data_IF_510513951688
#
_entry.id   IF_510513951688
#
_cell.length_a   1.000
_cell.length_b   1.000
_cell.length_c   1.000
_cell.angle_alpha   90.00
_cell.angle_beta   90.00
_cell.angle_gamma   90.00
#
_symmetry.space_group_name_H-M   'P 1'
#
loop_
_entity.id
_entity.type
_entity.pdbx_description
1 polymer ?
#
# COMPACT_ATOMS: atom_id res chain seq x y z
N UNK A 1 31.64 -34.63 -45.08
CA UNK A 1 30.16 -34.92 -45.01
C UNK A 1 29.12 -33.79 -44.41
N UNK A 2 28.87 -33.17 -45.10
CA UNK A 2 27.89 -31.82 -44.12
C UNK A 2 26.93 -31.95 -44.53
N UNK A 3 25.52 -32.90 -43.54
CA UNK A 3 24.46 -32.60 -43.73
C UNK A 3 23.79 -31.47 -43.78
N UNK A 4 23.22 -30.73 -44.49
CA UNK A 4 22.93 -29.52 -44.30
C UNK A 4 21.42 -29.99 -43.93
N UNK A 5 21.07 -29.41 -42.63
CA UNK A 5 19.66 -29.17 -41.96
C UNK A 5 18.85 -28.68 -43.08
N UNK A 6 18.05 -29.27 -43.91
CA UNK A 6 17.10 -29.01 -44.62
C UNK A 6 16.05 -27.98 -43.49
N UNK A 7 16.09 -26.85 -43.75
CA UNK A 7 15.19 -25.81 -42.75
C UNK A 7 13.61 -25.83 -43.33
N UNK A 8 12.53 -26.68 -42.39
CA UNK A 8 11.54 -26.93 -42.64
C UNK A 8 10.31 -25.71 -42.77
N UNK A 9 10.12 -25.80 -43.88
CA UNK A 9 9.32 -24.10 -44.55
C UNK A 9 8.48 -24.43 -43.58
N UNK A 10 8.05 -24.62 -42.47
CA UNK A 10 6.75 -24.76 -41.57
C UNK A 10 7.48 -23.75 -41.01
N UNK A 11 6.03 -23.07 -40.45
CA UNK A 11 6.89 -21.52 -39.20
C UNK A 11 6.72 -22.66 -38.38
N UNK A 12 7.65 -21.43 -37.17
CA UNK A 12 8.11 -22.15 -35.92
C UNK A 12 6.17 -21.70 -35.36
N UNK A 13 5.66 -22.48 -34.52
CA UNK A 13 4.48 -22.46 -33.65
C UNK A 13 4.87 -21.39 -32.90
N UNK A 14 4.43 -20.46 -32.74
CA UNK A 14 4.27 -18.82 -31.79
C UNK A 14 4.22 -19.59 -30.38
N UNK A 15 5.20 -19.37 -29.62
CA UNK A 15 5.30 -19.67 -28.38
C UNK A 15 4.62 -18.78 -27.79
N UNK A 16 3.79 -19.65 -26.66
CA UNK A 16 2.95 -18.83 -25.69
C UNK A 16 3.44 -17.78 -24.88
N UNK A 17 2.77 -16.85 -24.14
CA UNK A 17 3.65 -15.26 -23.38
C UNK A 17 3.64 -16.45 -22.48
N UNK A 18 4.90 -15.93 -21.90
CA UNK A 18 5.37 -16.31 -20.59
C UNK A 18 4.66 -15.59 -18.90
N UNK A 19 3.55 -15.84 -18.59
CA UNK A 19 3.05 -15.29 -17.23
C UNK A 19 3.58 -15.53 -16.52
N UNK A 20 4.24 -14.54 -15.93
CA UNK A 20 5.28 -14.29 -14.60
C UNK A 20 4.36 -13.58 -13.56
N UNK A 21 3.83 -14.49 -12.21
CA UNK A 21 3.36 -13.32 -11.47
C UNK A 21 4.36 -12.55 -10.72
N UNK A 22 5.50 -13.56 -10.03
CA UNK A 22 6.66 -12.84 -9.66
C UNK A 22 8.03 -12.72 -10.27
N UNK A 23 7.82 -11.29 -10.55
CA UNK A 23 8.69 -10.51 -11.80
C UNK A 23 10.31 -10.31 -10.26
N UNK A 24 11.24 -10.28 -10.72
CA UNK A 24 12.48 -9.90 -10.49
C UNK A 24 12.28 -8.87 -10.16
N UNK A 25 13.14 -8.19 -8.97
CA UNK A 25 13.46 -7.26 -8.81
C UNK A 25 15.13 -6.66 -9.42
N UNK A 26 15.67 -7.53 -9.71
CA UNK A 26 16.78 -6.68 -10.66
C UNK A 26 16.08 -7.43 -12.21
N UNK A 27 15.71 -6.25 -12.66
CA UNK A 27 14.69 -6.08 -13.71
C UNK A 27 15.21 -4.86 -15.03
N UNK A 28 15.00 -4.70 -16.31
CA UNK A 28 15.06 -3.93 -16.74
C UNK A 28 13.54 -3.01 -16.73
N UNK A 29 13.54 -1.81 -17.10
CA UNK A 29 12.39 -0.93 -17.58
C UNK A 29 11.72 -1.76 -18.22
N UNK A 30 12.23 -2.07 -19.36
CA UNK A 30 11.30 -2.83 -20.67
C UNK A 30 10.99 -4.67 -19.90
N UNK A 31 12.03 -5.01 -19.26
CA UNK A 31 11.48 -6.19 -18.82
C UNK A 31 10.47 -6.30 -17.65
N UNK A 32 10.04 -5.54 -17.07
CA UNK A 32 9.01 -5.43 -16.27
C UNK A 32 7.95 -5.00 -16.91
N UNK A 33 7.66 -4.29 -17.86
CA UNK A 33 6.49 -3.64 -18.70
C UNK A 33 6.03 -5.12 -19.29
N UNK A 34 7.48 -5.52 -19.84
CA UNK A 34 7.01 -6.73 -21.01
C UNK A 34 6.02 -7.92 -19.94
N UNK A 35 6.84 -8.61 -19.12
CA UNK A 35 6.06 -8.99 -17.90
C UNK A 35 4.83 -9.37 -17.09
N UNK A 36 4.73 -7.73 -17.49
CA UNK A 36 2.73 -6.96 -17.14
C UNK A 36 1.73 -7.02 -18.07
N UNK A 37 2.86 -6.93 -19.25
CA UNK A 37 1.63 -6.95 -20.55
C UNK A 37 1.71 -8.51 -20.58
N UNK A 38 2.29 -9.36 -20.46
CA UNK A 38 2.40 -11.03 -20.67
C UNK A 38 1.36 -11.50 -19.71
N UNK A 39 0.92 -11.18 -18.47
CA UNK A 39 0.53 -11.34 -17.33
C UNK A 39 -0.89 -10.59 -16.94
N UNK A 40 -1.30 -9.71 -18.03
CA UNK A 40 -2.27 -9.21 -18.32
C UNK A 40 -2.67 -7.81 -17.14
N UNK A 41 -1.33 -7.25 -17.10
CA UNK A 41 -1.09 -6.56 -16.09
C UNK A 41 -0.78 -6.58 -14.88
N UNK A 42 -0.94 -8.08 -14.33
CA UNK A 42 -0.83 -8.51 -12.90
C UNK A 42 0.53 -9.03 -12.02
N UNK A 43 1.14 -8.65 -11.59
CA UNK A 43 2.01 -8.90 -10.90
C UNK A 43 2.45 -9.02 -9.77
N UNK A 44 3.59 -9.15 -9.26
CA UNK A 44 4.17 -9.22 -7.81
C UNK A 44 5.92 -8.81 -7.86
N UNK A 45 6.42 -7.69 -7.31
CA UNK A 45 7.90 -7.64 -6.99
C UNK A 45 7.96 -7.88 -5.36
N UNK A 46 8.90 -9.02 -4.96
CA UNK A 46 8.68 -9.31 -3.64
C UNK A 46 10.69 -9.68 -3.45
N UNK A 47 11.30 -8.71 -2.70
CA UNK A 47 12.84 -8.63 -2.51
C UNK A 47 13.01 -8.40 -1.24
N UNK A 48 13.96 -9.59 -0.57
CA UNK A 48 13.97 -9.30 0.82
C UNK A 48 15.54 -8.32 0.78
N UNK A 49 15.74 -7.97 0.08
CA UNK A 49 16.81 -6.59 -0.02
C UNK A 49 16.67 -5.49 -1.15
N UNK A 50 16.19 -4.52 -0.62
CA UNK A 50 15.31 -3.21 -1.53
C UNK A 50 16.31 -2.74 -2.29
N UNK A 51 17.71 -3.10 -1.95
CA UNK A 51 18.78 -2.62 -3.13
C UNK A 51 18.87 -2.98 -3.93
N UNK A 52 18.14 -4.58 -4.57
CA UNK A 52 18.38 -5.39 -5.67
C UNK A 52 17.47 -4.31 -6.54
N UNK A 53 16.57 -3.70 -6.08
CA UNK A 53 15.45 -2.86 -6.80
C UNK A 53 15.92 -0.95 -6.78
N UNK A 54 16.67 -1.37 -6.22
CA UNK A 54 17.12 0.40 -6.05
C UNK A 54 18.64 0.48 -7.15
N UNK A 55 19.43 -0.61 -7.35
CA UNK A 55 20.56 -0.90 -7.97
C UNK A 55 19.85 -0.61 -9.74
N UNK A 56 18.60 -1.82 -9.83
CA UNK A 56 18.24 -1.97 -11.19
C UNK A 56 17.76 -0.30 -11.51
N UNK A 57 16.87 0.10 -10.67
CA UNK A 57 16.31 1.76 -11.35
C UNK A 57 17.59 2.11 -11.51
N UNK A 58 18.30 2.37 -10.77
CA UNK A 58 19.54 3.46 -10.50
C UNK A 58 20.37 3.12 -12.15
N UNK A 59 20.23 1.99 -13.00
CA UNK A 59 21.08 2.06 -13.96
C UNK A 59 20.47 2.32 -14.91
N UNK A 60 21.48 2.61 -16.45
CA UNK A 60 21.59 3.37 -17.52
C UNK A 60 20.29 3.08 -18.62
N UNK A 61 19.53 1.92 -18.15
CA UNK A 61 18.46 1.12 -18.70
C UNK A 61 17.49 0.61 -17.45
N UNK A 62 17.28 1.36 -16.38
CA UNK A 62 16.49 0.77 -15.21
C UNK A 62 15.64 1.92 -15.52
N UNK A 63 15.48 2.93 -15.03
CA UNK A 63 15.49 3.99 -14.93
C UNK A 63 13.11 3.73 -14.98
N UNK A 64 12.50 2.62 -14.29
CA UNK A 64 10.97 2.56 -13.78
C UNK A 64 10.68 3.02 -12.91
N UNK A 65 11.43 3.58 -11.99
CA UNK A 65 10.66 4.32 -11.03
C UNK A 65 9.58 4.95 -11.29
N UNK A 66 9.43 5.62 -12.65
CA UNK A 66 7.58 6.30 -13.21
C UNK A 66 6.97 5.12 -13.33
N UNK A 67 7.55 3.58 -13.77
CA UNK A 67 6.47 2.70 -13.94
C UNK A 67 6.11 2.26 -12.75
N UNK A 68 6.39 2.40 -11.40
CA UNK A 68 6.06 1.55 -9.79
C UNK A 68 4.97 3.03 -9.75
N UNK A 69 5.04 4.62 -10.07
CA UNK A 69 4.31 5.38 -9.49
C UNK A 69 2.91 5.28 -10.38
N UNK A 70 2.76 4.85 -11.43
CA UNK A 70 2.01 4.66 -12.80
C UNK A 70 0.73 3.42 -12.04
N UNK A 71 2.05 2.31 -11.97
CA UNK A 71 0.92 1.07 -11.02
C UNK A 71 0.61 1.28 -10.31
N UNK A 72 1.10 1.97 -9.11
CA UNK A 72 0.08 2.30 -7.96
C UNK A 72 -1.35 3.06 -8.12
N UNK A 73 -1.48 3.89 -9.04
CA UNK A 73 -2.54 4.63 -9.80
C UNK A 73 -3.27 3.28 -10.60
N UNK A 74 -2.95 2.18 -11.01
CA UNK A 74 -3.51 1.59 -11.69
C UNK A 74 -3.45 1.99 -13.67
N UNK A 75 -2.45 2.95 -13.74
CA UNK A 75 -2.67 3.87 -14.82
C UNK A 75 -2.19 2.86 -16.22
N UNK A 76 -2.37 3.32 -17.30
CA UNK A 76 -2.16 2.35 -18.46
C UNK A 76 -0.54 2.94 -18.89
N UNK A 77 -0.25 1.29 -19.36
CA UNK A 77 1.70 1.79 -19.13
C UNK A 77 1.74 1.19 -21.16
N UNK A 78 3.08 1.94 -21.77
CA UNK A 78 3.31 1.89 -23.23
C UNK A 78 4.41 1.61 -23.69
N UNK A 79 5.00 1.09 -24.46
CA UNK A 79 6.12 1.82 -25.13
C UNK A 79 5.88 1.52 -26.30
N UNK A 80 6.74 2.58 -27.23
CA UNK A 80 6.97 2.03 -28.89
C UNK A 80 8.72 2.23 -29.17
N UNK A 81 9.23 1.35 -29.48
CA UNK A 81 10.28 0.76 -30.11
C UNK A 81 10.07 1.44 -31.95
N UNK A 82 11.04 2.66 -32.28
CA UNK A 82 10.80 3.02 -33.52
C UNK A 82 11.58 1.84 -34.58
N UNK A 83 12.49 1.07 -33.56
CA UNK A 83 13.73 0.15 -34.29
C UNK A 83 13.15 -1.03 -35.22
N UNK A 84 12.13 -1.58 -34.01
CA UNK A 84 11.15 -2.27 -34.69
C UNK A 84 10.22 -2.10 -34.98
N UNK A 85 9.38 -0.72 -34.80
CA UNK A 85 8.23 -0.48 -35.27
C UNK A 85 7.05 -1.08 -34.47
N UNK A 86 7.65 -1.42 -33.24
CA UNK A 86 6.71 -2.07 -32.35
C UNK A 86 5.79 -1.19 -31.15
N UNK A 87 4.58 -1.43 -31.09
CA UNK A 87 4.44 -0.96 -30.21
C UNK A 87 3.39 -1.64 -29.16
N UNK A 88 3.45 -1.86 -27.90
CA UNK A 88 3.14 -2.81 -27.18
C UNK A 88 2.82 -2.30 -25.64
N UNK A 89 1.10 -2.31 -25.34
CA UNK A 89 0.77 -1.75 -24.23
C UNK A 89 -0.40 -2.45 -23.30
N UNK A 90 -0.40 -2.23 -21.72
CA UNK A 90 -0.86 -2.93 -20.57
C UNK A 90 -2.03 -1.69 -20.37
N UNK A 91 -3.42 -2.01 -20.59
CA UNK A 91 -4.35 -0.89 -20.30
C UNK A 91 -4.28 -0.42 -18.93
N UNK A 92 -4.53 -1.33 -18.01
CA UNK A 92 -4.55 -1.03 -16.36
C UNK A 92 -3.39 -1.92 -15.71
N UNK A 93 -2.27 -1.86 -15.39
CA UNK A 93 -1.30 -2.27 -14.07
C UNK A 93 -1.49 -2.49 -12.63
N UNK A 94 -1.54 -3.85 -12.36
CA UNK A 94 -1.64 -4.08 -10.63
C UNK A 94 -0.27 -4.63 -10.43
N UNK A 95 0.13 -3.73 -9.89
CA UNK A 95 1.54 -4.20 -9.82
C UNK A 95 1.67 -4.40 -8.08
N UNK A 96 1.65 -5.49 -7.22
CA UNK A 96 1.72 -5.12 -6.20
C UNK A 96 3.79 -5.28 -5.70
N UNK A 97 4.09 -4.67 -4.47
CA UNK A 97 5.44 -4.51 -4.45
C UNK A 97 5.49 -4.56 -2.79
N UNK A 98 6.07 -5.88 -2.41
CA UNK A 98 6.91 -5.97 -1.09
C UNK A 98 8.76 -5.99 -1.09
N UNK A 99 8.89 -4.89 -0.72
CA UNK A 99 10.56 -5.01 -0.50
C UNK A 99 10.78 -5.05 1.05
N UNK A 100 11.67 -5.64 1.55
CA UNK A 100 12.43 -5.92 3.12
C UNK A 100 13.77 -5.06 3.11
N UNK A 101 14.56 -4.42 4.05
CA UNK A 101 15.45 -3.58 3.68
C UNK A 101 16.03 -2.84 5.08
N UNK A 102 17.27 -2.16 5.35
CA UNK A 102 17.55 -1.34 5.71
C UNK A 102 17.55 0.24 5.64
N UNK A 103 16.92 0.54 6.98
CA UNK A 103 16.97 2.61 6.33
C UNK A 103 17.81 2.82 5.37
N UNK A 104 19.62 2.48 5.35
CA UNK A 104 20.16 2.91 4.44
C UNK A 104 20.12 2.86 2.83
N UNK A 105 19.61 1.60 2.86
CA UNK A 105 18.71 1.15 1.63
C UNK A 105 17.70 1.87 0.64
N UNK A 106 16.87 2.87 1.63
CA UNK A 106 15.78 3.85 1.19
C UNK A 106 16.32 4.64 0.46
N UNK A 107 17.36 5.39 0.59
CA UNK A 107 18.00 6.27 0.19
C UNK A 107 17.96 6.36 -1.35
N UNK A 108 18.82 5.19 -2.05
CA UNK A 108 19.17 4.77 -3.73
C UNK A 108 18.07 5.13 -4.15
N UNK A 109 16.55 3.60 -3.34
CA UNK A 109 15.42 3.23 -3.89
C UNK A 109 14.84 4.81 -4.35
N UNK A 110 14.60 5.72 -2.99
CA UNK A 110 13.88 7.45 -3.15
C UNK A 110 15.17 7.84 -3.03
N UNK A 111 15.65 8.74 -4.00
CA UNK A 111 16.72 9.72 -4.57
C UNK A 111 16.21 11.22 -3.73
N UNK A 112 14.42 11.49 -3.59
CA UNK A 112 13.85 12.83 -2.86
C UNK A 112 12.73 12.48 -2.88
N UNK A 113 11.85 13.27 -1.96
CA UNK A 113 10.47 12.66 -1.27
C UNK A 113 9.84 13.62 -2.59
N UNK A 114 10.36 14.21 -3.61
CA UNK A 114 9.69 15.26 -4.24
C UNK A 114 9.20 13.87 -5.60
N UNK A 115 10.13 13.39 -5.76
CA UNK A 115 9.98 12.33 -7.43
C UNK A 115 8.97 11.59 -7.13
N UNK A 116 7.67 11.42 -6.06
CA UNK A 116 6.58 10.90 -6.20
C UNK A 116 6.55 9.14 -5.60
N UNK A 117 7.54 8.60 -5.76
CA UNK A 117 7.74 7.22 -5.57
C UNK A 117 7.76 7.52 -3.58
N UNK A 118 7.95 8.18 -3.21
CA UNK A 118 8.37 8.30 -1.68
C UNK A 118 6.49 8.02 -0.98
N UNK A 119 6.24 9.03 -1.81
CA UNK A 119 4.60 9.31 -1.28
C UNK A 119 3.14 8.13 -1.53
N UNK A 120 4.00 7.00 -2.93
CA UNK A 120 3.01 5.86 -2.86
C UNK A 120 3.59 4.60 -1.88
N UNK A 121 4.59 4.64 -1.51
CA UNK A 121 5.41 3.71 -0.73
C UNK A 121 4.45 3.90 1.00
N UNK A 122 3.87 2.33 1.23
CA UNK A 122 3.48 2.00 2.57
C UNK A 122 5.03 1.75 3.64
N UNK A 123 5.63 2.65 4.43
CA UNK A 123 6.81 2.38 5.18
C UNK A 123 6.31 1.85 6.31
N UNK A 124 7.12 0.48 7.23
CA UNK A 124 6.41 -0.23 8.04
C UNK A 124 8.13 -0.18 8.85
N UNK A 125 8.19 0.70 9.62
CA UNK A 125 9.64 0.24 10.17
C UNK A 125 9.33 -0.75 11.87
N UNK A 126 9.93 -1.70 11.19
CA UNK A 126 9.96 -2.69 12.23
C UNK A 126 10.87 -2.74 13.85
N UNK A 127 10.52 -2.85 15.15
CA UNK A 127 10.96 -2.65 16.41
C UNK A 127 12.25 -3.78 16.45
N UNK A 128 13.54 -3.30 16.92
CA UNK A 128 14.57 -3.81 17.09
C UNK A 128 14.46 -4.94 17.61
N UNK A 129 14.99 -6.17 17.75
CA UNK A 129 14.94 -7.31 18.62
C UNK A 129 16.24 -7.26 19.53
N UNK A 130 16.04 -6.82 20.35
CA UNK A 130 16.52 -6.82 21.93
C UNK A 130 16.38 -8.10 22.41
N UNK A 131 16.00 -9.44 21.94
CA UNK A 131 16.43 -10.55 22.63
C UNK A 131 16.55 -11.52 21.60
N UNK A 132 17.49 -12.46 21.77
CA UNK A 132 18.14 -13.31 21.20
C UNK A 132 17.33 -14.51 21.72
N UNK A 133 16.52 -15.08 20.56
CA UNK A 133 15.70 -16.57 20.14
C UNK A 133 16.38 -17.51 19.97
N UNK A 134 16.00 -18.62 20.38
CA UNK A 134 16.81 -19.83 20.59
C UNK A 134 16.59 -20.48 18.94
N UNK A 135 17.30 -20.43 18.23
CA UNK A 135 17.26 -21.03 16.61
C UNK A 135 16.99 -22.69 16.86
N UNK A 136 17.12 -23.26 18.01
CA UNK A 136 16.78 -24.69 17.89
C UNK A 136 15.14 -25.19 18.53
N UNK A 137 14.93 -24.02 18.80
CA UNK A 137 13.01 -24.30 19.17
C UNK A 137 12.48 -24.34 17.81
N UNK A 138 12.95 -24.91 16.50
CA UNK A 138 11.93 -24.96 15.85
C UNK A 138 10.53 -25.64 15.80
N UNK A 139 9.36 -25.33 16.40
CA UNK A 139 8.15 -26.26 15.71
C UNK A 139 8.40 -27.19 14.53
N UNK A 140 7.87 -28.16 15.28
CA UNK A 140 7.78 -29.56 14.34
C UNK A 140 6.79 -29.41 13.00
N UNK A 141 5.94 -28.02 12.27
CA UNK A 141 5.27 -27.23 11.48
C UNK A 141 5.82 -27.86 9.96
N UNK A 142 5.53 -28.51 9.45
CA UNK A 142 5.90 -28.58 8.07
C UNK A 142 5.19 -27.19 7.28
N UNK A 143 6.00 -26.01 7.39
CA UNK A 143 5.44 -24.83 6.79
C UNK A 143 4.99 -25.68 5.22
N UNK A 144 6.16 -25.85 4.63
CA UNK A 144 6.09 -26.24 3.08
C UNK A 144 4.99 -26.67 2.67
N UNK A 145 4.25 -28.08 3.56
CA UNK A 145 2.96 -28.91 3.19
C UNK A 145 2.09 -27.39 3.30
N UNK A 146 1.63 -26.72 4.96
CA UNK A 146 1.00 -25.60 4.99
C UNK A 146 0.64 -24.77 3.45
N UNK A 147 1.53 -24.28 3.27
CA UNK A 147 1.60 -23.14 2.25
C UNK A 147 1.20 -24.05 0.63
N UNK A 148 1.40 -24.81 0.81
CA UNK A 148 1.15 -25.78 -0.57
C UNK A 148 -0.46 -26.48 -0.60
N UNK A 149 -0.58 -26.33 0.74
CA UNK A 149 -2.21 -26.53 0.86
C UNK A 149 -2.84 -25.58 1.03
N UNK A 150 -2.26 -24.29 1.35
CA UNK A 150 -3.13 -23.11 1.02
C UNK A 150 -3.10 -22.59 -0.42
N UNK A 151 -1.99 -22.83 -1.45
CA UNK A 151 -2.27 -21.64 -2.40
C UNK A 151 -2.63 -22.88 -3.65
N UNK A 152 -2.83 -24.12 -3.28
CA UNK A 152 -3.89 -25.23 -3.98
C UNK A 152 -5.39 -24.81 -3.66
N UNK A 153 -5.90 -24.24 -2.42
CA UNK A 153 -7.15 -23.52 -2.29
C UNK A 153 -7.02 -22.10 -2.98
N UNK A 154 -6.40 -21.22 -2.90
CA UNK A 154 -6.46 -20.22 -3.24
C UNK A 154 -6.75 -20.17 -4.77
N UNK A 155 -5.58 -20.45 -5.25
CA UNK A 155 -5.86 -21.00 -6.88
C UNK A 155 -7.47 -21.58 -7.64
N UNK A 156 -8.13 -22.31 -6.49
CA UNK A 156 -9.28 -23.09 -6.69
C UNK A 156 -10.20 -21.29 -6.69
N UNK A 157 -10.21 -20.69 -5.43
CA UNK A 157 -11.14 -19.96 -5.37
C UNK A 157 -11.03 -18.61 -6.35
N UNK A 158 -9.58 -18.29 -6.86
CA UNK A 158 -9.38 -17.66 -8.25
C UNK A 158 -9.51 -17.80 -8.89
N UNK A 159 -9.61 -19.31 -9.72
CA UNK A 159 -10.19 -19.91 -10.69
C UNK A 159 -11.35 -19.87 -10.88
N UNK A 160 -12.20 -20.27 -9.78
CA UNK A 160 -14.11 -19.82 -9.55
C UNK A 160 -14.02 -18.37 -9.50
N UNK A 161 -13.40 -17.44 -9.39
CA UNK A 161 -13.70 -16.13 -9.21
C UNK A 161 -13.73 -15.67 -10.64
N UNK A 162 -12.64 -15.75 -11.38
CA UNK A 162 -12.11 -15.34 -12.84
C UNK A 162 -13.42 -16.00 -14.04
N UNK A 163 -14.21 -17.39 -13.71
CA UNK A 163 -15.28 -17.91 -14.44
C UNK A 163 -16.66 -17.55 -14.11
N UNK A 164 -17.09 -16.91 -12.98
CA UNK A 164 -18.32 -16.44 -12.56
C UNK A 164 -18.64 -14.98 -12.11
N UNK A 165 -17.36 -14.35 -11.44
CA UNK A 165 -17.47 -13.35 -10.88
C UNK A 165 -16.72 -12.05 -12.07
N UNK A 166 -17.38 -10.83 -12.43
CA UNK A 166 -16.57 -9.89 -13.22
C UNK A 166 -16.21 -9.13 -12.06
N UNK A 167 -16.79 -8.31 -11.91
CA UNK A 167 -16.69 -7.46 -10.16
C UNK A 167 -17.00 -7.74 -9.33
N UNK A 168 -16.11 -7.20 -8.34
CA UNK A 168 -16.87 -6.92 -6.71
C UNK A 168 -16.20 -5.62 -6.17
N UNK A 169 -17.42 -5.02 -6.07
CA UNK A 169 -17.39 -3.62 -5.37
C UNK A 169 -17.19 -3.19 -4.22
N UNK A 170 -16.40 -3.16 -3.52
CA UNK A 170 -15.76 -2.65 -1.94
C UNK A 170 -17.18 -1.10 -1.44
N UNK A 171 -17.23 -1.37 -0.53
CA UNK A 171 -18.14 -0.12 0.23
C UNK A 171 -18.11 -0.28 1.96
N UNK A 172 -18.22 0.90 2.22
CA UNK A 172 -18.00 1.41 3.49
C UNK A 172 -19.30 1.97 3.69
N UNK A 173 -19.95 1.89 4.88
CA UNK A 173 -20.58 2.40 5.48
C UNK A 173 -20.86 4.04 5.97
N UNK A 174 -21.83 4.52 5.82
CA UNK A 174 -21.42 5.68 6.05
C UNK A 174 -20.94 6.48 7.63
N UNK A 175 -21.08 5.80 8.26
CA UNK A 175 -20.56 6.03 9.82
C UNK A 175 -18.94 5.30 9.40
N UNK A 176 -18.74 4.76 8.99
CA UNK A 176 -17.19 3.89 8.28
C UNK A 176 -16.49 5.45 7.44
N UNK A 177 -17.57 6.09 6.49
CA UNK A 177 -16.53 6.98 5.79
C UNK A 177 -16.94 8.13 6.99
N UNK A 178 -17.47 8.44 7.53
CA UNK A 178 -17.31 9.58 8.50
C UNK A 178 -16.08 9.31 9.35
N UNK A 179 -15.87 8.73 9.95
CA UNK A 179 -14.62 7.71 10.85
C UNK A 179 -13.44 8.21 10.25
N UNK A 180 -13.47 7.55 8.45
CA UNK A 180 -12.13 7.30 7.94
C UNK A 180 -11.88 8.96 7.69
N UNK A 181 -13.16 9.72 7.23
CA UNK A 181 -12.60 11.46 7.07
C UNK A 181 -12.08 11.97 8.09
N UNK A 182 -12.53 11.82 9.29
CA UNK A 182 -12.19 12.49 10.24
C UNK A 182 -10.96 11.90 10.64
N UNK A 183 -10.57 11.04 10.76
CA UNK A 183 -9.10 10.03 11.13
C UNK A 183 -8.07 10.94 10.19
N UNK A 184 -8.36 10.89 8.49
CA UNK A 184 -7.56 11.06 7.70
C UNK A 184 -7.46 13.06 8.10
N UNK A 185 -8.47 13.64 7.90
CA UNK A 185 -8.46 14.81 8.31
C UNK A 185 -7.47 15.52 9.07
N UNK A 186 -7.92 14.79 10.67
CA UNK A 186 -6.19 15.09 11.54
C UNK A 186 -5.21 14.79 11.25
N UNK A 187 -4.80 14.10 10.68
CA UNK A 187 -4.13 13.37 10.26
C UNK A 187 -2.77 14.34 9.34
N UNK A 188 -3.95 14.64 8.20
CA UNK A 188 -3.58 16.01 6.70
C UNK A 188 -3.28 17.19 8.16
N UNK A 189 -4.16 17.46 8.69
CA UNK A 189 -3.78 18.82 9.27
C UNK A 189 -2.60 18.70 10.26
N UNK A 190 -1.80 18.10 10.82
CA UNK A 190 -1.06 17.85 11.55
C UNK A 190 0.33 17.62 10.58
N UNK A 191 0.35 16.83 9.37
CA UNK A 191 1.28 17.03 8.84
C UNK A 191 1.89 17.91 8.03
N UNK A 192 0.49 18.27 7.88
CA UNK A 192 0.95 20.28 6.86
C UNK A 192 1.67 21.18 7.65
N UNK A 193 1.68 20.75 9.19
CA UNK A 193 2.27 21.76 10.70
C UNK A 193 3.73 21.74 10.81
N UNK A 194 3.68 19.93 11.05
CA UNK A 194 5.02 19.42 11.29
C UNK A 194 6.18 19.09 10.37
N UNK A 195 5.73 18.68 9.00
CA UNK A 195 6.47 17.94 7.83
C UNK A 195 6.47 18.83 6.96
N UNK A 196 5.49 19.60 6.16
CA UNK A 196 4.98 20.20 4.92
C UNK A 196 4.38 19.73 4.15
N UNK A 197 4.59 19.79 3.00
CA UNK A 197 3.67 19.59 1.54
C UNK A 197 4.57 18.01 1.20
N UNK A 198 5.51 17.57 1.09
CA UNK A 198 5.85 16.08 1.07
C UNK A 198 5.02 15.10 2.08
N UNK A 199 4.44 15.47 3.29
CA UNK A 199 4.03 14.46 3.96
C UNK A 199 2.85 14.73 3.69
N UNK A 200 1.71 15.42 2.92
CA UNK A 200 0.34 15.75 2.56
C UNK A 200 0.31 14.91 1.48
N UNK A 201 1.01 14.83 0.79
CA UNK A 201 0.64 13.86 -0.51
C UNK A 201 1.37 12.59 0.07
N UNK A 202 1.78 12.06 1.03
CA UNK A 202 2.15 10.77 1.57
C UNK A 202 0.71 10.37 2.64
N UNK A 203 -0.16 11.33 2.94
CA UNK A 203 -1.10 10.80 3.58
C UNK A 203 -2.11 10.42 2.81
N UNK A 204 -2.36 11.96 1.74
CA UNK A 204 -3.46 11.05 1.02
C UNK A 204 -3.47 10.04 0.14
N UNK A 205 -1.89 9.24 0.24
CA UNK A 205 -1.64 8.01 -0.76
C UNK A 205 -1.78 6.72 0.71
N UNK A 206 -1.79 7.41 1.46
CA UNK A 206 -1.96 6.17 2.86
C UNK A 206 -2.93 5.99 3.00
N UNK A 207 -4.10 7.48 3.01
CA UNK A 207 -5.69 6.89 2.40
C UNK A 207 -6.43 6.11 1.72
N UNK A 208 -5.74 5.83 0.51
CA UNK A 208 -6.43 5.38 -0.60
C UNK A 208 -5.52 3.60 -0.65
N UNK A 209 -4.13 3.78 0.22
CA UNK A 209 -3.84 2.03 0.51
C UNK A 209 -4.18 1.93 2.15
N UNK A 210 -5.29 2.02 2.73
CA UNK A 210 -6.04 2.12 4.44
C UNK A 210 -7.64 1.69 3.05
N UNK A 211 -7.77 2.25 2.36
CA UNK A 211 -8.94 1.74 1.65
C UNK A 211 -8.81 0.42 0.46
N UNK A 212 -7.84 0.43 0.46
CA UNK A 212 -7.30 -1.25 -0.29
C UNK A 212 -7.02 -1.90 0.87
N UNK A 213 -6.62 -2.05 1.63
CA UNK A 213 -6.27 -2.99 2.81
C UNK A 213 -7.42 -3.34 3.28
N UNK A 214 -8.44 -2.41 3.56
CA UNK A 214 -9.84 -2.67 3.91
C UNK A 214 -10.26 -3.56 3.10
N UNK A 215 -10.54 -3.40 1.58
CA UNK A 215 -11.26 -4.43 0.66
C UNK A 215 -10.61 -5.34 1.32
N UNK A 216 -9.34 -5.84 0.93
CA UNK A 216 -8.51 -6.74 1.02
C UNK A 216 -9.16 -7.72 2.08
N UNK A 217 -8.80 -7.01 3.98
CA UNK A 217 -9.29 -7.74 5.18
C UNK A 217 -11.13 -8.36 4.52
N UNK A 218 -11.59 -7.09 4.54
CA UNK A 218 -12.81 -7.85 3.98
C UNK A 218 -13.21 -8.91 3.25
N UNK A 219 -12.60 -8.82 2.11
CA UNK A 219 -12.42 -10.23 1.23
C UNK A 219 -12.19 -11.46 1.69
N UNK A 220 -10.66 -11.63 3.00
CA UNK A 220 -10.14 -12.36 3.41
C UNK A 220 -11.25 -12.97 4.46
N UNK A 221 -11.55 -12.45 5.77
CA UNK A 221 -12.86 -12.75 6.04
C UNK A 221 -14.13 -13.02 5.54
N UNK A 222 -14.21 -12.53 4.60
CA UNK A 222 -15.33 -13.43 4.05
C UNK A 222 -14.85 -14.74 3.53
N UNK A 223 -14.37 -14.67 2.77
CA UNK A 223 -13.55 -15.91 2.00
C UNK A 223 -13.05 -17.21 3.23
N UNK A 224 -12.36 -16.96 4.26
CA UNK A 224 -11.68 -17.26 5.66
C UNK A 224 -12.15 -18.84 5.86
N UNK A 225 -13.92 -19.13 5.85
CA UNK A 225 -14.38 -20.31 5.69
C UNK A 225 -13.97 -21.41 4.99
N UNK A 226 -13.67 -21.01 3.93
CA UNK A 226 -13.32 -21.76 2.52
C UNK A 226 -11.96 -22.52 3.04
N UNK A 227 -11.02 -21.71 3.93
CA UNK A 227 -9.69 -22.26 4.11
C UNK A 227 -9.69 -23.42 5.20
N UNK A 228 -10.91 -23.72 5.72
CA UNK A 228 -10.75 -24.89 6.49
C UNK A 228 -10.73 -25.91 5.97
N UNK A 229 -10.05 -27.07 6.43
CA UNK A 229 -9.87 -28.40 5.34
C UNK A 229 -10.72 -29.02 4.55
N UNK A 230 -12.21 -28.62 4.34
CA UNK A 230 -13.18 -29.64 3.97
C UNK A 230 -13.70 -28.66 3.26
N UNK A 231 -13.96 -27.31 2.98
CA UNK A 231 -15.39 -26.52 2.78
C UNK A 231 -14.86 -26.06 0.88
N UNK A 232 -13.81 -26.38 0.91
CA UNK A 232 -13.82 -26.31 -0.81
C UNK A 232 -14.29 -27.09 -2.09
N UNK A 233 -14.62 -28.36 -1.14
CA UNK A 233 -14.67 -29.91 -1.95
C UNK A 233 -15.45 -29.88 -2.30
N UNK A 234 -17.00 -29.36 -1.29
CA UNK A 234 -18.28 -29.60 -2.13
C UNK A 234 -19.34 -28.55 -3.24
N UNK A 235 -19.56 -30.23 -3.80
CA UNK A 235 -20.49 -29.63 -5.39
C UNK A 235 -21.50 -28.10 -4.92
N UNK A 236 -21.34 -27.70 -3.75
CA UNK A 236 -22.52 -26.78 -3.73
C UNK A 236 -22.02 -25.31 -2.98
N UNK A 237 -20.70 -25.36 -3.25
CA UNK A 237 -20.06 -23.78 -3.05
C UNK A 237 -20.49 -22.96 -3.78
N UNK A 238 -21.24 -21.81 -3.51
CA UNK A 238 -21.62 -20.80 -3.92
C UNK A 238 -20.37 -18.86 -2.99
N UNK A 239 -20.06 -18.36 -3.99
CA UNK A 239 -19.55 -17.27 -3.06
C UNK A 239 -20.83 -16.43 -2.44
N UNK A 240 -22.09 -16.53 -3.00
CA UNK A 240 -23.20 -15.72 -2.45
C UNK A 240 -23.24 -16.13 -0.87
N UNK A 241 -22.68 -17.43 -0.47
CA UNK A 241 -22.84 -17.79 0.69
C UNK A 241 -21.83 -17.36 1.35
N UNK A 242 -20.67 -16.53 1.36
CA UNK A 242 -19.49 -16.02 2.02
C UNK A 242 -19.90 -15.09 2.90
N UNK A 243 -19.81 -14.52 4.16
CA UNK A 243 -20.39 -13.84 4.71
C UNK A 243 -19.69 -12.06 3.91
N UNK A 244 -20.64 -10.58 4.32
CA UNK A 244 -20.36 -9.97 3.47
C UNK A 244 -19.77 -9.47 1.92
N UNK A 245 -20.58 -10.54 1.31
CA UNK A 245 -20.53 -10.61 -0.19
C UNK A 245 -21.96 -10.61 -0.07
N UNK A 246 -22.84 -9.85 -1.04
CA UNK A 246 -24.33 -9.52 -1.40
C UNK A 246 -24.03 -9.57 -2.98
N UNK A 247 -24.79 -10.13 -3.79
CA UNK A 247 -25.44 -9.34 -5.53
C UNK A 247 -25.23 -8.00 -5.54
N UNK A 248 -25.08 -7.64 -6.80
CA UNK A 248 -25.52 -6.04 -6.43
C UNK A 248 -26.64 -5.63 -6.74
N UNK A 249 -27.26 -4.98 -5.97
CA UNK A 249 -28.95 -4.63 -5.98
C UNK A 249 -29.44 -4.78 -7.21
N UNK A 250 -28.84 -3.68 -8.46
CA UNK A 250 -29.44 -3.96 -9.55
C UNK A 250 -29.09 -4.62 -10.82
N UNK A 251 -29.15 -6.01 -10.27
CA UNK A 251 -29.02 -7.39 -11.21
C UNK A 251 -30.39 -8.25 -10.55
N UNK A 252 -30.87 -7.76 -11.43
CA UNK A 252 -32.31 -9.09 -11.40
C UNK A 252 -32.11 -10.78 -11.29
N UNK A 253 -32.72 -11.21 -10.33
CA UNK A 253 -32.60 -12.49 -10.21
C UNK A 253 -32.36 -13.77 -11.00
N UNK A 254 -33.21 -13.18 -12.42
CA UNK A 254 -32.83 -13.45 -13.42
C UNK A 254 -31.72 -13.81 -14.46
N UNK A 255 -30.84 -12.64 -14.18
CA UNK A 255 -29.74 -12.65 -14.61
C UNK A 255 -28.39 -13.47 -13.98
N UNK A 256 -28.29 -14.10 -13.01
CA UNK A 256 -27.71 -14.68 -12.03
C UNK A 256 -28.30 -16.20 -12.66
N UNK A 257 -28.45 -16.40 -14.11
CA UNK A 257 -28.38 -17.37 -14.89
C UNK A 257 -27.22 -18.42 -15.09
N UNK A 258 -26.87 -19.52 -14.68
CA UNK A 258 -25.69 -20.82 -15.03
C UNK A 258 -24.31 -20.22 -14.01
N UNK A 259 -25.34 -19.72 -12.88
CA UNK A 259 -23.84 -19.26 -11.57
C UNK A 259 -22.85 -18.01 -12.12
N UNK A 260 -22.94 -17.23 -13.13
CA UNK A 260 -22.71 -16.23 -13.35
C UNK A 260 -23.03 -15.61 -12.50
N UNK A 261 -22.20 -14.41 -11.76
CA UNK A 261 -22.68 -12.94 -10.85
C UNK A 261 -21.64 -12.09 -11.48
N UNK A 262 -22.79 -11.26 -12.16
CA UNK A 262 -21.68 -9.92 -13.04
C UNK A 262 -21.18 -8.80 -11.78
N UNK A 263 -22.00 -8.57 -10.47
CA UNK A 263 -21.40 -7.95 -9.55
C UNK A 263 -21.79 -8.11 -8.09
N UNK A 264 -20.66 -8.42 -7.73
CA UNK A 264 -21.06 -8.46 -6.10
C UNK A 264 -20.38 -7.24 -5.26
N UNK A 265 -21.35 -6.79 -4.24
CA UNK A 265 -21.11 -6.23 -3.32
C UNK A 265 -20.27 -6.45 -2.21
N UNK A 266 -18.98 -5.99 -1.65
CA UNK A 266 -18.41 -6.58 -0.71
C UNK A 266 -18.40 -5.36 0.86
N UNK A 267 -18.65 -5.44 1.69
CA UNK A 267 -18.58 -4.78 3.30
C UNK A 267 -17.47 -5.54 3.98
N UNK A 268 -17.00 -4.62 4.65
CA UNK A 268 -16.42 -4.89 5.86
C UNK A 268 -17.19 -4.38 7.27
N UNK A 269 -16.72 -5.39 8.40
CA UNK A 269 -17.23 -4.75 9.33
C UNK A 269 -16.94 -3.97 10.47
N UNK A 270 -17.28 -3.56 11.30
CA UNK A 270 -16.94 -2.29 12.38
C UNK A 270 -15.62 -2.77 12.95
N UNK A 271 -15.40 -4.05 13.39
CA UNK A 271 -14.02 -4.57 14.08
C UNK A 271 -13.18 -4.39 13.09
N UNK A 272 -13.02 -4.79 11.93
CA UNK A 272 -12.00 -5.46 10.83
C UNK A 272 -11.70 -4.07 10.34
N UNK A 273 -12.59 -3.22 10.31
CA UNK A 273 -12.11 -1.51 9.86
C UNK A 273 -11.64 -1.07 10.86
N UNK A 274 -12.08 -0.72 12.39
CA UNK A 274 -11.40 -0.43 13.27
C UNK A 274 -10.19 -0.69 13.51
N UNK A 275 -9.65 -1.55 13.24
CA UNK A 275 -8.21 -2.86 12.97
C UNK A 275 -7.44 -1.76 11.84
N UNK A 276 -7.92 -2.08 10.80
CA UNK A 276 -7.56 -1.44 9.98
C UNK A 276 -7.11 0.28 9.68
N UNK A 277 -8.17 1.09 10.49
CA UNK A 277 -7.55 2.32 10.84
C UNK A 277 -6.80 2.63 11.59
N UNK A 278 -6.82 1.72 12.78
CA UNK A 278 -6.05 1.29 13.96
C UNK A 278 -4.02 1.50 13.40
N UNK A 279 -3.68 1.45 12.36
CA UNK A 279 -2.81 0.93 11.50
C UNK A 279 -2.36 2.68 11.18
N UNK A 280 -3.11 3.63 10.62
CA UNK A 280 -2.68 4.68 10.39
C UNK A 280 -1.77 5.71 10.42
N UNK A 281 -1.95 5.94 12.17
CA UNK A 281 -1.04 6.36 12.67
C UNK A 281 0.41 5.74 12.68
N UNK A 282 0.82 4.54 12.84
CA UNK A 282 1.57 3.30 12.73
C UNK A 282 2.45 4.10 11.53
N UNK A 283 1.79 3.90 10.53
CA UNK A 283 2.34 3.78 9.01
C UNK A 283 2.52 5.32 8.29
N UNK A 284 1.24 6.60 9.93
CA UNK A 284 2.25 8.05 9.60
C UNK A 284 3.55 8.19 10.03
N UNK A 285 3.65 7.82 11.20
CA UNK A 285 4.76 7.77 11.63
C UNK A 285 5.71 7.71 11.22
N UNK A 286 5.94 6.09 10.74
CA UNK A 286 7.05 5.73 9.58
C UNK A 286 7.43 5.99 8.88
N UNK A 287 6.13 6.27 7.71
CA UNK A 287 6.81 7.66 6.39
C UNK A 287 7.64 8.94 7.20
N UNK A 288 6.82 9.88 8.08
CA UNK A 288 7.35 10.81 8.54
C UNK A 288 8.70 10.57 9.23
N UNK A 289 9.16 9.19 9.61
CA UNK A 289 10.60 8.75 9.98
C UNK A 289 11.49 8.89 8.84
N UNK A 290 10.84 8.22 7.58
CA UNK A 290 11.54 7.89 6.68
C UNK A 290 11.84 9.32 6.06
N UNK A 291 10.98 9.78 5.76
CA UNK A 291 10.94 11.40 5.08
C UNK A 291 12.14 11.84 5.60
N UNK A 292 12.68 11.93 7.03
CA UNK A 292 14.06 12.32 7.82
C UNK A 292 15.29 12.03 7.26
N UNK A 293 14.97 11.20 6.52
CA UNK A 293 16.14 10.10 6.15
C UNK A 293 16.39 11.00 4.66
N UNK A 294 15.68 11.20 3.79
CA UNK A 294 15.66 11.80 2.44
C UNK A 294 16.08 12.88 2.12
N UNK A 295 17.34 12.82 1.35
CA UNK A 295 17.72 14.40 1.01
C UNK A 295 16.76 15.25 0.44
N UNK A 296 16.39 16.29 1.26
CA UNK A 296 15.61 17.66 0.91
C UNK A 296 16.20 18.47 -0.48
N UNK A 297 15.70 18.40 -1.57
CA UNK A 297 16.00 19.01 -2.86
C UNK A 297 16.00 20.29 -2.71
N UNK A 298 15.22 21.19 -1.72
CA UNK A 298 15.52 22.28 -1.15
C UNK A 298 16.86 22.63 -1.49
N UNK A 299 17.40 23.46 -2.26
CA UNK A 299 18.93 24.27 -1.67
C UNK A 299 18.74 24.39 -0.57
N UNK A 300 20.21 24.32 0.42
CA UNK A 300 20.69 24.10 1.72
C UNK A 300 20.10 25.61 2.46
N UNK A 301 18.61 25.70 2.54
CA UNK A 301 18.26 26.55 3.56
C UNK A 301 18.23 25.52 4.97
N UNK A 302 19.70 25.12 5.41
CA UNK A 302 19.16 24.45 6.78
C UNK A 302 18.74 25.27 7.67
N UNK A 303 17.71 25.14 7.39
CA UNK A 303 16.66 25.37 8.27
C UNK A 303 16.62 23.64 9.35
N UNK A 304 16.85 24.12 10.60
CA UNK A 304 16.86 23.10 11.78
C UNK A 304 15.24 23.60 11.91
N UNK A 305 14.16 22.45 12.22
CA UNK A 305 12.85 22.39 12.16
C UNK A 305 12.91 23.60 13.32
N UNK A 306 11.89 24.49 13.54
CA UNK A 306 12.34 25.40 14.51
C UNK A 306 12.31 24.58 15.91
N UNK A 307 11.84 25.18 17.14
CA UNK A 307 11.70 24.41 18.10
C UNK A 307 10.25 23.80 18.70
N UNK A 308 9.73 24.72 18.12
CA UNK A 308 7.97 24.22 17.66
C UNK A 308 7.18 23.56 16.67
N UNK A 309 8.17 23.55 15.63
CA UNK A 309 8.14 22.36 14.89
C UNK A 309 8.34 21.11 15.02
N UNK A 310 9.62 21.06 15.61
CA UNK A 310 10.06 19.99 16.47
C UNK A 310 9.11 19.26 17.26
N UNK A 311 8.75 20.05 18.62
CA UNK A 311 7.59 19.88 19.27
C UNK A 311 6.30 19.31 18.97
N UNK A 312 5.86 20.07 17.66
CA UNK A 312 4.40 19.29 17.26
C UNK A 312 4.67 17.97 16.76
N UNK A 313 5.78 17.94 16.17
CA UNK A 313 6.27 16.99 15.35
C UNK A 313 6.53 15.31 15.89
N UNK A 314 6.53 15.81 17.80
CA UNK A 314 6.72 14.81 19.01
C UNK A 314 5.81 14.58 19.82
N UNK A 315 4.70 15.37 19.02
CA UNK A 315 3.26 14.84 20.02
C UNK A 315 2.38 14.22 19.42
N UNK A 316 2.20 13.23 20.70
CA UNK A 316 0.71 12.50 19.62
C UNK A 316 -0.39 13.52 18.99
N UNK A 317 -1.25 12.65 18.21
CA UNK A 317 -2.11 13.04 17.50
C UNK A 317 -3.32 13.87 18.22
N UNK A 318 -3.59 13.07 19.55
CA UNK A 318 -4.05 13.34 21.18
C UNK A 318 -3.12 13.25 22.07
N UNK A 319 -3.27 14.60 22.88
CA UNK A 319 -2.21 14.82 23.94
C UNK A 319 -2.86 14.98 25.23
N UNK A 320 -2.12 15.40 26.00
CA UNK A 320 -2.83 15.55 27.52
C UNK A 320 -1.81 16.92 27.61
N UNK A 321 -1.85 18.15 28.38
CA UNK A 321 -1.09 19.37 28.96
C UNK A 321 0.19 18.80 29.50
N UNK A 322 0.43 17.57 30.11
CA UNK A 322 1.34 17.20 30.55
C UNK A 322 2.51 16.35 29.40
N UNK A 323 2.27 15.87 28.55
CA UNK A 323 2.72 15.54 27.55
C UNK A 323 3.13 16.57 26.70
N UNK A 324 2.43 17.56 26.64
CA UNK A 324 3.02 18.89 26.11
C UNK A 324 4.41 19.62 26.32
N UNK A 325 4.40 19.40 27.55
CA UNK A 325 5.02 20.04 28.84
C UNK A 325 6.24 19.46 28.93
N UNK A 326 5.98 18.04 29.00
CA UNK A 326 7.29 16.77 28.72
C UNK A 326 8.42 17.40 26.99
N UNK A 327 7.47 17.35 26.31
CA UNK A 327 8.32 17.67 24.67
C UNK A 327 8.40 18.95 24.73
N UNK A 328 8.03 20.34 25.02
CA UNK A 328 8.12 21.15 25.17
C UNK A 328 9.85 21.69 25.89
N UNK A 329 9.76 20.93 27.13
CA UNK A 329 11.00 20.92 27.69
C UNK A 329 12.70 20.24 27.35
N UNK A 330 12.17 19.28 26.58
CA UNK A 330 12.92 18.60 25.45
C UNK A 330 13.57 19.24 24.54
N UNK A 331 12.66 20.18 23.63
CA UNK A 331 12.95 20.87 23.15
C UNK A 331 13.42 22.42 23.25
N UNK A 332 13.65 22.68 24.61
CA UNK A 332 14.00 24.54 25.13
C UNK A 332 13.03 25.08 24.98
N UNK A 333 11.94 24.67 25.05
CA UNK A 333 10.42 25.59 24.86
C UNK A 333 9.85 26.23 26.15
N UNK A 334 10.09 27.31 26.44
CA UNK A 334 9.54 27.96 27.73
C UNK A 334 7.96 27.66 27.72
N UNK A 335 7.46 27.55 29.36
CA UNK A 335 6.04 27.13 29.43
C UNK A 335 5.66 28.15 28.67
N UNK A 336 5.86 29.97 28.97
CA UNK A 336 4.61 30.72 28.59
C UNK A 336 4.96 30.45 26.89
N UNK A 337 5.64 30.07 26.22
CA UNK A 337 5.42 30.45 24.64
C UNK A 337 5.20 29.30 24.10
N UNK A 338 4.79 27.43 25.12
CA UNK A 338 4.18 26.55 24.73
C UNK A 338 2.52 26.78 24.69
N UNK A 339 2.36 27.69 25.90
CA UNK A 339 1.12 28.25 25.86
C UNK A 339 0.34 28.87 25.11
N UNK A 340 1.06 30.06 24.59
CA UNK A 340 0.94 30.98 23.13
C UNK A 340 0.27 30.42 22.09
N UNK A 341 1.61 29.20 21.83
CA UNK A 341 1.77 28.48 20.63
C UNK A 341 0.20 27.32 20.89
N UNK A 342 -0.53 26.81 21.75
CA UNK A 342 -1.62 26.02 22.09
C UNK A 342 -2.48 26.98 21.66
N UNK A 343 -2.67 27.89 22.09
CA UNK A 343 -3.25 28.89 22.24
C UNK A 343 -4.15 29.91 20.49
N UNK A 344 -2.58 29.80 20.29
CA UNK A 344 -2.77 30.32 18.56
C UNK A 344 -3.39 29.18 17.85
N UNK A 345 -3.33 27.88 18.18
CA UNK A 345 -3.55 26.72 17.32
C UNK A 345 -5.11 26.65 17.42
N UNK A 346 -5.43 26.55 18.70
CA UNK A 346 -6.89 26.72 18.78
C UNK A 346 -7.62 27.52 18.41
N UNK A 347 -7.10 28.90 18.14
CA UNK A 347 -7.50 30.14 17.50
C UNK A 347 -7.79 29.73 15.68
N UNK A 348 -6.69 29.39 15.30
CA UNK A 348 -6.97 28.67 14.34
C UNK A 348 -7.36 27.33 14.13
N UNK A 349 -8.21 26.92 14.53
CA UNK A 349 -8.94 25.45 14.58
C UNK A 349 -8.24 24.48 14.15
N UNK A 350 -6.51 24.34 14.74
CA UNK A 350 -6.22 23.70 14.07
C UNK A 350 -5.45 22.80 15.60
N UNK A 351 -5.79 23.10 16.48
CA UNK A 351 -5.84 22.13 17.54
C UNK A 351 -7.29 22.36 18.57
N UNK A 352 -7.88 21.26 18.82
CA UNK A 352 -9.07 21.39 19.55
C UNK A 352 -8.71 21.07 20.79
N UNK A 353 -9.28 21.46 21.91
CA UNK A 353 -9.48 21.34 23.36
C UNK A 353 -10.89 20.11 23.94
N UNK A 354 -10.63 18.74 24.17
CA UNK A 354 -11.28 17.96 23.99
C UNK A 354 -11.51 17.82 25.65
N UNK A 355 -11.24 18.89 26.62
CA UNK A 355 -12.17 18.71 28.22
C UNK A 355 -10.36 19.23 28.95
N UNK A 356 -10.34 19.37 30.18
CA UNK A 356 -9.53 20.07 31.16
C UNK A 356 -8.08 19.28 31.14
N UNK A 357 -7.23 20.01 29.92
CA UNK A 357 -6.12 19.52 29.66
C UNK A 357 -5.91 18.85 28.76
N UNK A 358 -6.61 18.11 27.88
CA UNK A 358 -6.81 16.97 26.89
C UNK A 358 -6.78 18.01 25.59
N UNK A 359 -6.28 17.92 24.30
CA UNK A 359 -6.29 18.32 23.17
C UNK A 359 -5.86 17.61 21.73
N UNK A 360 -6.32 17.64 20.99
CA UNK A 360 -6.49 16.80 19.52
C UNK A 360 -6.40 18.19 18.19
N UNK A 361 -5.68 17.71 17.44
CA UNK A 361 -5.28 18.24 16.29
C UNK A 361 -6.99 18.48 15.75
N UNK A 362 -7.35 19.32 15.03
CA UNK A 362 -8.78 19.66 14.64
C UNK A 362 -8.73 19.59 13.32
N UNK A 363 -10.13 19.01 12.63
CA UNK A 363 -10.09 18.84 11.43
C UNK A 363 -10.65 19.82 10.17
N UNK A 364 -10.48 21.39 10.84
CA UNK A 364 -10.33 22.41 10.37
C UNK A 364 -9.09 23.22 9.63
N UNK A 365 -8.31 22.86 8.90
CA UNK A 365 -7.77 23.62 7.64
C UNK A 365 -8.55 24.61 6.91
N UNK A 366 -8.83 26.16 7.78
CA UNK A 366 -9.04 27.10 7.17
C UNK A 366 -8.09 27.61 5.50
N UNK A 367 -8.76 27.16 4.42
CA UNK A 367 -8.17 28.06 3.51
C UNK A 367 -8.23 29.53 3.59
N UNK A 368 -7.24 29.65 3.54
CA UNK A 368 -6.94 31.44 3.09
C UNK A 368 -5.61 31.44 2.02
#
# INVERSE_FOLDING_TARGET
DSLGKKKSDTPEPEMPPLKMFLIAGNNSGTGVLENLIEADGIGLICETEADTVSTAIGTEHGHWSDTLRKCHDHERLAFNRRTNREYRECPASYLSVLLSGTPAQVRPLIPSAENGLFSRQLFYRMPPIDEWADQFEQGDEDMDSLFSDWGRQWKKLVDYLHERVNVIQFHLSDTQKERFNSCFARIFGHAGLSYGYPMRSSVARIAINICRIASVVAFLRSVESLFIPQAILDSQFSILNCPGLSPAPEIPEENVRDGIVPSLELRINDDDFQAVLSLVEPLYRHSAGILSLLPSDEVPRSRTPTPQEALFAALPLSFNRQQALEEAERNNIPTATLDTCLKRMQERGTLEKNGRGEYSFGDRVTHK
#
